data_IF_736323006244
#
_entry.id   IF_736323006244
#
_cell.length_a   1.000
_cell.length_b   1.000
_cell.length_c   1.000
_cell.angle_alpha   90.00
_cell.angle_beta   90.00
_cell.angle_gamma   90.00
#
_symmetry.space_group_name_H-M   'P 1'
#
loop_
_entity.id
_entity.type
_entity.pdbx_description
1 polymer ?
2 water ?
#
# COMPACT_ATOMS: atom_id res chain seq x y z
N UNK A 2 26.43 -7.17 14.23
CA UNK A 2 25.90 -7.54 12.89
C UNK A 2 24.47 -7.03 12.72
N UNK A 3 24.25 -6.26 11.65
CA UNK A 3 22.93 -5.73 11.35
C UNK A 3 22.02 -6.82 10.79
N UNK A 4 20.76 -6.81 11.20
CA UNK A 4 19.80 -7.80 10.73
C UNK A 4 18.59 -7.07 10.18
N UNK A 5 17.92 -7.69 9.22
CA UNK A 5 16.71 -7.11 8.61
C UNK A 5 15.41 -7.77 9.10
N UNK A 6 14.39 -6.96 9.36
CA UNK A 6 13.12 -7.45 9.87
C UNK A 6 12.00 -6.88 9.00
N UNK A 7 10.91 -7.64 8.86
CA UNK A 7 9.73 -7.18 8.14
C UNK A 7 8.64 -6.92 9.17
N UNK A 8 8.12 -5.71 9.13
CA UNK A 8 7.12 -5.23 10.07
C UNK A 8 5.85 -4.87 9.30
N UNK A 9 4.71 -5.35 9.78
CA UNK A 9 3.39 -4.97 9.23
C UNK A 9 2.61 -4.25 10.32
N UNK A 10 1.94 -3.16 9.94
CA UNK A 10 1.14 -2.37 10.86
C UNK A 10 -0.22 -2.14 10.18
N UNK A 11 -1.28 -2.37 10.92
CA UNK A 11 -2.63 -2.07 10.42
C UNK A 11 -3.51 -1.56 11.53
N UNK A 12 -4.36 -0.60 11.20
CA UNK A 12 -5.30 -0.02 12.16
C UNK A 12 -6.13 1.07 11.52
N UNK A 13 -6.92 1.75 12.33
CA UNK A 13 -7.73 2.86 11.83
C UNK A 13 -6.85 4.07 11.58
N UNK A 14 -7.07 4.73 10.46
CA UNK A 14 -6.26 5.88 10.06
C UNK A 14 -6.47 7.09 10.97
N UNK A 15 -5.37 7.81 11.19
CA UNK A 15 -5.39 9.08 11.90
C UNK A 15 -4.10 9.81 11.56
N UNK A 16 -4.05 11.12 11.81
CA UNK A 16 -2.83 11.87 11.59
C UNK A 16 -1.76 11.36 12.56
N UNK A 17 -0.54 11.23 12.07
CA UNK A 17 0.59 10.97 12.96
C UNK A 17 1.01 9.53 13.13
N UNK A 18 0.39 8.62 12.40
CA UNK A 18 0.77 7.19 12.53
C UNK A 18 2.21 6.95 12.07
N UNK A 19 2.51 7.38 10.83
CA UNK A 19 3.86 7.21 10.31
C UNK A 19 4.84 7.92 11.22
N UNK A 20 4.47 9.12 11.70
CA UNK A 20 5.39 9.80 12.62
C UNK A 20 5.67 9.01 13.90
N UNK A 21 4.62 8.50 14.52
CA UNK A 21 4.75 7.75 15.79
C UNK A 21 5.61 6.52 15.58
N UNK A 22 5.37 5.83 14.47
CA UNK A 22 6.14 4.66 14.04
C UNK A 22 7.64 4.99 13.90
N UNK A 23 7.91 6.08 13.17
CA UNK A 23 9.27 6.51 12.85
C UNK A 23 10.00 6.99 14.09
N UNK A 24 9.28 7.73 14.94
CA UNK A 24 9.84 8.17 16.21
C UNK A 24 10.28 6.95 17.05
N UNK A 25 9.42 5.94 17.10
CA UNK A 25 9.70 4.75 17.93
C UNK A 25 10.95 4.01 17.47
N UNK A 26 11.11 3.85 16.16
CA UNK A 26 12.28 3.18 15.58
C UNK A 26 13.54 4.00 15.80
N UNK A 27 13.44 5.32 15.62
CA UNK A 27 14.60 6.21 15.83
C UNK A 27 15.13 6.08 17.25
N UNK A 28 14.19 6.02 18.20
CA UNK A 28 14.43 5.92 19.63
C UNK A 28 15.25 4.68 19.99
N UNK A 29 15.05 3.60 19.24
CA UNK A 29 15.74 2.31 19.50
C UNK A 29 16.88 2.07 18.51
N UNK A 30 17.27 3.11 17.77
CA UNK A 30 18.35 3.06 16.76
C UNK A 30 18.12 2.02 15.65
N UNK A 31 16.85 1.85 15.24
CA UNK A 31 16.50 0.99 14.10
C UNK A 31 16.43 1.88 12.87
N UNK A 32 16.81 1.37 11.69
CA UNK A 32 16.71 2.17 10.45
C UNK A 32 15.66 1.60 9.51
N UNK A 33 14.90 2.48 8.88
CA UNK A 33 13.96 2.09 7.83
C UNK A 33 14.77 1.84 6.53
N UNK A 34 14.82 0.60 6.06
CA UNK A 34 15.44 0.29 4.75
C UNK A 34 14.46 0.64 3.61
N UNK A 35 13.20 0.25 3.76
CA UNK A 35 12.19 0.55 2.75
C UNK A 35 10.83 0.43 3.38
N UNK A 36 9.83 1.05 2.74
CA UNK A 36 8.46 1.03 3.27
C UNK A 36 7.45 1.26 2.17
N UNK A 37 6.26 0.69 2.38
CA UNK A 37 5.15 0.94 1.49
C UNK A 37 3.94 1.11 2.38
N UNK A 39 -0.29 2.32 2.61
CA UNK A 39 -1.55 2.50 1.92
C UNK A 39 -2.62 2.88 2.92
N UNK A 40 -3.38 3.91 2.57
CA UNK A 40 -4.52 4.36 3.37
C UNK A 40 -5.74 4.42 2.45
N UNK A 41 -6.87 3.94 2.94
CA UNK A 41 -8.12 3.96 2.19
C UNK A 41 -9.31 3.75 3.13
N UNK A 42 -10.39 4.50 2.89
CA UNK A 42 -11.66 4.27 3.58
C UNK A 42 -11.61 4.32 5.11
N UNK A 43 -10.64 5.06 5.66
CA UNK A 43 -10.48 5.16 7.11
C UNK A 43 -9.53 4.13 7.74
N UNK A 44 -8.95 3.26 6.92
CA UNK A 44 -7.97 2.29 7.40
C UNK A 44 -6.55 2.68 6.91
N UNK A 45 -5.58 2.19 7.68
CA UNK A 45 -4.16 2.41 7.46
C UNK A 45 -3.47 1.03 7.40
N UNK A 46 -2.56 0.86 6.44
CA UNK A 46 -1.72 -0.36 6.42
C UNK A 46 -0.31 0.08 5.95
N UNK A 48 3.88 -1.72 5.43
CA UNK A 48 4.89 -2.76 5.56
C UNK A 48 6.24 -2.04 5.48
N UNK A 49 7.14 -2.40 6.40
CA UNK A 49 8.44 -1.76 6.50
C UNK A 49 9.53 -2.83 6.66
N UNK A 50 10.64 -2.65 5.93
CA UNK A 50 11.88 -3.40 6.17
C UNK A 50 12.73 -2.54 7.10
N UNK A 51 13.06 -3.13 8.25
CA UNK A 51 13.70 -2.41 9.34
C UNK A 51 15.01 -3.09 9.65
N UNK A 52 16.10 -2.31 9.72
CA UNK A 52 17.43 -2.82 10.09
C UNK A 52 17.71 -2.50 11.53
N UNK A 53 18.27 -3.49 12.25
CA UNK A 53 18.62 -3.32 13.65
C UNK A 53 19.85 -4.15 13.95
N UNK A 54 20.77 -3.59 14.75
CA UNK A 54 21.92 -4.36 15.24
C UNK A 54 21.51 -5.28 16.37
N UNK A 55 20.70 -6.28 16.04
CA UNK A 55 20.20 -7.25 17.02
C UNK A 55 19.68 -8.50 16.34
N UNK A 56 19.70 -9.61 17.08
CA UNK A 56 19.37 -10.93 16.55
C UNK A 56 17.88 -11.16 16.34
N UNK A 57 17.04 -10.72 17.28
CA UNK A 57 15.60 -10.78 17.02
C UNK A 57 14.87 -9.43 17.17
N UNK A 58 13.61 -9.42 16.78
CA UNK A 58 12.86 -8.18 16.67
C UNK A 58 11.99 -7.82 17.86
N UNK A 59 12.16 -8.51 18.99
CA UNK A 59 11.37 -8.23 20.18
C UNK A 59 11.40 -6.75 20.56
N UNK A 60 12.55 -6.09 20.40
CA UNK A 60 12.68 -4.66 20.72
C UNK A 60 11.81 -3.82 19.79
N UNK A 61 11.84 -4.16 18.50
CA UNK A 61 11.04 -3.46 17.49
C UNK A 61 9.55 -3.60 17.83
N UNK A 62 9.13 -4.83 18.08
CA UNK A 62 7.73 -5.11 18.35
C UNK A 62 7.23 -4.38 19.59
N UNK A 63 8.01 -4.45 20.66
CA UNK A 63 7.67 -3.75 21.88
C UNK A 63 7.61 -2.25 21.71
N UNK A 64 8.61 -1.67 21.05
CA UNK A 64 8.69 -0.22 20.86
C UNK A 64 7.47 0.28 20.08
N UNK A 65 7.08 -0.49 19.07
CA UNK A 65 5.95 -0.14 18.20
C UNK A 65 4.62 -0.30 18.90
N UNK A 66 4.46 -1.38 19.68
CA UNK A 66 3.24 -1.54 20.47
C UNK A 66 3.04 -0.39 21.46
N UNK A 67 4.13 0.13 22.03
CA UNK A 67 4.05 1.29 22.94
C UNK A 67 3.65 2.57 22.21
N UNK A 68 4.23 2.78 21.03
CA UNK A 68 4.01 3.99 20.22
C UNK A 68 2.65 4.00 19.52
N UNK A 69 2.13 2.81 19.24
CA UNK A 69 0.91 2.63 18.41
C UNK A 69 -0.07 1.69 19.12
N UNK A 70 -0.54 2.09 20.31
CA UNK A 70 -1.44 1.18 21.03
C UNK A 70 -2.73 0.95 20.23
N UNK A 71 -3.28 -0.26 20.28
CA UNK A 71 -4.45 -0.56 19.47
C UNK A 71 -4.20 -1.07 18.06
N UNK A 72 -3.03 -0.74 17.49
CA UNK A 72 -2.67 -1.18 16.13
C UNK A 72 -2.29 -2.65 16.11
N UNK A 73 -2.59 -3.29 14.99
CA UNK A 73 -2.20 -4.67 14.75
C UNK A 73 -0.81 -4.65 14.13
N UNK A 74 0.17 -5.17 14.89
CA UNK A 74 1.59 -5.06 14.52
C UNK A 74 2.24 -6.44 14.57
N UNK A 75 3.05 -6.75 13.57
CA UNK A 75 3.84 -8.00 13.61
C UNK A 75 5.26 -7.70 13.13
N UNK A 76 6.21 -8.45 13.66
CA UNK A 76 7.62 -8.28 13.33
C UNK A 76 8.18 -9.69 13.14
N UNK A 77 8.89 -9.94 12.05
CA UNK A 77 9.56 -11.21 11.83
C UNK A 77 10.89 -10.96 11.15
N UNK A 78 11.82 -11.90 11.27
CA UNK A 78 13.09 -11.82 10.56
C UNK A 78 12.78 -11.76 9.07
N UNK A 79 13.60 -11.02 8.34
CA UNK A 79 13.49 -10.97 6.88
C UNK A 79 13.79 -12.34 6.28
N UNK A 80 13.12 -12.62 5.17
CA UNK A 80 13.19 -13.93 4.51
C UNK A 80 14.58 -14.20 3.94
N UNK A 81 14.98 -15.47 3.98
CA UNK A 81 16.23 -15.89 3.38
C UNK A 81 16.04 -16.09 1.87
N UNK A 82 15.22 -17.09 1.52
CA UNK A 82 15.00 -17.55 0.13
C UNK A 82 15.05 -16.45 -0.96
N UNK A 87 12.85 -16.28 -7.10
CA UNK A 87 12.05 -16.44 -8.32
C UNK A 87 12.90 -16.81 -9.54
N UNK A 88 12.25 -17.23 -10.62
CA UNK A 88 12.93 -17.54 -11.87
C UNK A 88 13.76 -16.34 -12.32
N UNK A 89 15.02 -16.57 -12.74
CA UNK A 89 15.79 -15.46 -13.31
C UNK A 89 15.12 -14.85 -14.56
N UNK A 90 14.14 -15.57 -15.11
CA UNK A 90 13.38 -15.10 -16.25
C UNK A 90 12.16 -14.28 -15.85
N UNK A 91 11.91 -14.16 -14.56
CA UNK A 91 10.85 -13.26 -14.07
C UNK A 91 11.17 -11.81 -14.51
N UNK A 92 10.14 -11.12 -15.03
CA UNK A 92 10.20 -9.71 -15.38
C UNK A 92 8.96 -9.01 -14.79
N UNK A 93 9.03 -7.69 -14.64
CA UNK A 93 7.89 -6.95 -14.14
C UNK A 93 7.22 -6.21 -15.28
N UNK A 94 5.92 -6.04 -15.13
CA UNK A 94 5.06 -5.50 -16.15
C UNK A 94 4.07 -4.58 -15.48
N UNK A 95 3.76 -3.49 -16.16
CA UNK A 95 2.73 -2.57 -15.69
C UNK A 95 1.44 -2.98 -16.38
N UNK A 96 0.40 -3.15 -15.58
CA UNK A 96 -0.89 -3.59 -16.07
C UNK A 96 -1.90 -2.48 -15.82
N UNK A 97 -2.69 -2.16 -16.84
CA UNK A 97 -3.71 -1.12 -16.70
C UNK A 97 -5.02 -1.63 -17.28
N UNK A 98 -6.11 -1.41 -16.56
CA UNK A 98 -7.43 -1.84 -16.99
C UNK A 98 -8.38 -0.65 -16.85
N UNK A 99 -9.19 -0.39 -17.88
CA UNK A 99 -10.20 0.67 -17.76
C UNK A 99 -11.43 0.29 -18.58
N UNK A 100 -12.61 0.49 -17.99
CA UNK A 100 -13.87 0.34 -18.69
C UNK A 100 -15.05 0.47 -17.75
N UNK A 101 -16.26 0.06 -18.21
CA UNK A 101 -17.42 0.10 -17.32
C UNK A 101 -17.15 -0.80 -16.12
N UNK A 102 -17.55 -0.34 -14.93
CA UNK A 102 -17.49 -1.19 -13.74
C UNK A 102 -18.54 -2.31 -13.81
N UNK A 103 -18.19 -3.46 -13.24
CA UNK A 103 -19.06 -4.62 -13.17
C UNK A 103 -18.60 -5.49 -11.99
N UNK A 104 -19.48 -6.37 -11.53
CA UNK A 104 -19.19 -7.26 -10.40
C UNK A 104 -17.95 -8.14 -10.64
N UNK A 105 -17.72 -8.52 -11.90
CA UNK A 105 -16.72 -9.54 -12.22
C UNK A 105 -15.33 -9.16 -12.73
N UNK A 106 -15.08 -7.88 -13.02
CA UNK A 106 -13.80 -7.47 -13.62
C UNK A 106 -12.58 -7.89 -12.80
N UNK A 107 -12.55 -7.46 -11.54
CA UNK A 107 -11.41 -7.75 -10.66
C UNK A 107 -11.14 -9.25 -10.57
N UNK A 108 -12.18 -10.05 -10.28
CA UNK A 108 -12.00 -11.52 -10.24
C UNK A 108 -11.48 -12.04 -11.58
N UNK A 109 -12.02 -11.53 -12.68
CA UNK A 109 -11.62 -12.01 -14.00
C UNK A 109 -10.16 -11.72 -14.34
N UNK A 110 -9.69 -10.50 -14.05
CA UNK A 110 -8.32 -10.10 -14.35
C UNK A 110 -7.37 -10.88 -13.47
N UNK A 111 -7.63 -10.88 -12.16
CA UNK A 111 -6.77 -11.59 -11.22
C UNK A 111 -6.78 -13.12 -11.41
N UNK A 112 -7.88 -13.69 -11.92
CA UNK A 112 -7.90 -15.13 -12.24
C UNK A 112 -6.86 -15.48 -13.30
N UNK A 113 -6.78 -14.65 -14.33
CA UNK A 113 -5.77 -14.78 -15.39
C UNK A 113 -4.36 -14.78 -14.77
N UNK A 114 -4.11 -13.81 -13.91
CA UNK A 114 -2.78 -13.62 -13.31
C UNK A 114 -2.41 -14.82 -12.42
N UNK A 115 -3.32 -15.20 -11.52
CA UNK A 115 -3.15 -16.38 -10.66
C UNK A 115 -2.89 -17.66 -11.47
N UNK A 116 -3.68 -17.87 -12.51
CA UNK A 116 -3.53 -19.07 -13.35
C UNK A 116 -2.18 -19.17 -14.03
N UNK A 117 -1.65 -18.03 -14.47
CA UNK A 117 -0.34 -17.98 -15.15
C UNK A 117 0.83 -17.82 -14.18
N UNK A 118 0.55 -17.88 -12.88
CA UNK A 118 1.56 -17.79 -11.84
C UNK A 118 2.22 -16.42 -11.65
N UNK A 119 1.53 -15.38 -12.09
CA UNK A 119 1.99 -13.99 -11.94
C UNK A 119 1.82 -13.56 -10.49
N UNK A 120 2.82 -12.91 -9.94
CA UNK A 120 2.66 -12.29 -8.62
C UNK A 120 2.36 -10.81 -8.77
N UNK A 121 1.46 -10.32 -7.93
CA UNK A 121 1.10 -8.91 -7.96
C UNK A 121 1.99 -8.17 -6.95
N UNK A 122 2.71 -7.17 -7.44
CA UNK A 122 3.65 -6.42 -6.61
C UNK A 122 3.01 -5.13 -6.08
N UNK A 123 2.18 -4.49 -6.91
CA UNK A 123 1.49 -3.24 -6.54
C UNK A 123 0.12 -3.33 -7.16
N UNK A 124 -0.91 -2.75 -6.51
CA UNK A 124 -2.24 -2.76 -7.09
C UNK A 124 -3.04 -1.60 -6.53
N UNK A 125 -3.70 -0.88 -7.40
CA UNK A 125 -4.79 0.00 -6.96
C UNK A 125 -5.93 -0.04 -7.93
N UNK A 126 -7.15 -0.02 -7.40
CA UNK A 126 -8.33 0.09 -8.23
C UNK A 126 -9.18 1.25 -7.69
N UNK A 127 -9.95 1.84 -8.58
CA UNK A 127 -10.90 2.89 -8.24
C UNK A 127 -12.11 2.78 -9.10
N UNK A 128 -13.22 3.31 -8.60
CA UNK A 128 -14.44 3.46 -9.40
C UNK A 128 -14.87 4.93 -9.34
N UNK A 129 -15.32 5.44 -10.48
CA UNK A 129 -15.69 6.84 -10.62
C UNK A 129 -17.06 6.89 -11.31
N UNK A 130 -18.12 7.13 -10.52
CA UNK A 130 -19.45 7.24 -11.14
C UNK A 130 -19.48 8.43 -12.10
N UNK A 131 -20.13 8.24 -13.25
CA UNK A 131 -20.35 9.33 -14.22
C UNK A 131 -21.25 10.42 -13.61
N UNK A 132 -21.26 11.63 -14.21
CA UNK A 132 -22.18 12.71 -13.78
C UNK A 132 -23.66 12.33 -13.95
N UNK A 133 -23.92 11.36 -14.83
CA UNK A 133 -25.29 10.92 -15.13
C UNK A 133 -25.49 9.49 -14.61
N UNK A 134 -26.74 9.06 -14.55
CA UNK A 134 -27.08 7.72 -14.04
C UNK A 134 -26.64 6.56 -14.95
N UNK A 135 -26.34 5.42 -14.33
CA UNK A 135 -26.19 4.17 -15.06
C UNK A 135 -24.81 3.87 -15.61
N UNK A 136 -23.81 4.61 -15.16
CA UNK A 136 -22.44 4.35 -15.57
C UNK A 136 -21.42 4.68 -14.49
N UNK A 137 -20.56 3.70 -14.22
CA UNK A 137 -19.48 3.86 -13.25
C UNK A 137 -18.22 3.37 -13.95
N UNK A 138 -17.20 4.22 -13.98
CA UNK A 138 -15.93 3.86 -14.61
C UNK A 138 -15.09 3.11 -13.60
N UNK A 139 -14.42 2.06 -14.08
CA UNK A 139 -13.51 1.25 -13.27
C UNK A 139 -12.12 1.49 -13.83
N UNK A 140 -11.14 1.74 -12.96
CA UNK A 140 -9.74 1.82 -13.37
C UNK A 140 -8.90 0.95 -12.46
N UNK A 142 -4.69 -0.12 -11.84
CA UNK A 142 -3.28 0.01 -12.19
C UNK A 142 -2.50 -0.95 -11.32
N UNK A 143 -1.59 -1.70 -11.91
CA UNK A 143 -0.94 -2.75 -11.17
C UNK A 143 0.48 -2.98 -11.70
N UNK A 144 1.36 -3.45 -10.83
CA UNK A 144 2.64 -4.00 -11.26
C UNK A 144 2.63 -5.49 -10.93
N UNK A 145 2.90 -6.30 -11.95
CA UNK A 145 2.88 -7.76 -11.81
C UNK A 145 4.21 -8.34 -12.30
N UNK A 146 4.52 -9.56 -11.85
CA UNK A 146 5.78 -10.21 -12.22
C UNK A 146 5.51 -11.64 -12.63
N UNK A 147 6.11 -12.01 -13.76
CA UNK A 147 6.05 -13.38 -14.24
C UNK A 147 7.16 -13.65 -15.24
N UNK A 148 7.48 -14.96 -15.48
CA UNK A 148 8.51 -15.28 -16.48
C UNK A 148 8.15 -14.74 -17.84
N UNK A 149 9.08 -14.00 -18.46
CA UNK A 149 8.80 -13.32 -19.71
C UNK A 149 8.29 -14.23 -20.85
N UNK A 150 8.72 -15.52 -20.89
CA UNK A 150 8.16 -16.33 -22.00
C UNK A 150 6.63 -16.44 -22.00
N UNK A 151 6.00 -16.19 -20.86
CA UNK A 151 4.53 -16.28 -20.74
C UNK A 151 3.79 -15.01 -21.23
N UNK A 152 4.53 -13.98 -21.63
CA UNK A 152 3.92 -12.67 -21.96
C UNK A 152 2.78 -12.84 -22.96
N UNK A 153 3.03 -13.49 -24.10
CA UNK A 153 2.02 -13.58 -25.15
C UNK A 153 0.77 -14.31 -24.68
N UNK A 154 0.93 -15.42 -23.96
CA UNK A 154 -0.26 -16.13 -23.48
C UNK A 154 -1.04 -15.37 -22.40
N UNK A 155 -0.34 -14.59 -21.58
CA UNK A 155 -0.99 -13.67 -20.63
C UNK A 155 -1.83 -12.65 -21.39
N UNK A 156 -1.21 -12.03 -22.41
CA UNK A 156 -1.86 -11.02 -23.26
C UNK A 156 -3.10 -11.60 -23.94
N UNK A 157 -2.97 -12.83 -24.45
CA UNK A 157 -4.08 -13.52 -25.10
C UNK A 157 -5.23 -13.78 -24.12
N UNK A 158 -4.90 -14.23 -22.91
CA UNK A 158 -5.89 -14.42 -21.84
C UNK A 158 -6.54 -13.11 -21.41
N UNK A 159 -5.76 -12.03 -21.34
CA UNK A 159 -6.32 -10.71 -20.97
C UNK A 159 -7.24 -10.16 -22.07
N UNK A 160 -7.01 -10.58 -23.31
CA UNK A 160 -7.87 -10.18 -24.43
C UNK A 160 -9.28 -10.80 -24.32
N UNK A 161 -9.38 -12.04 -23.83
CA UNK A 161 -10.68 -12.65 -23.52
C UNK A 161 -11.44 -11.82 -22.49
N UNK A 162 -10.72 -11.38 -21.45
CA UNK A 162 -11.32 -10.53 -20.41
C UNK A 162 -11.84 -9.24 -21.04
N UNK A 163 -11.03 -8.61 -21.90
CA UNK A 163 -11.43 -7.41 -22.62
C UNK A 163 -12.77 -7.60 -23.32
N UNK A 164 -12.89 -8.74 -24.01
CA UNK A 164 -14.09 -9.05 -24.79
C UNK A 164 -15.28 -9.34 -23.91
N UNK A 165 -15.10 -10.19 -22.90
CA UNK A 165 -16.20 -10.59 -22.02
C UNK A 165 -16.72 -9.45 -21.16
N UNK A 166 -15.82 -8.56 -20.73
CA UNK A 166 -16.17 -7.51 -19.79
C UNK A 166 -16.22 -6.09 -20.37
N UNK A 167 -15.86 -5.95 -21.65
CA UNK A 167 -15.86 -4.65 -22.33
C UNK A 167 -14.87 -3.65 -21.76
N UNK A 168 -13.70 -4.14 -21.34
CA UNK A 168 -12.61 -3.28 -20.82
C UNK A 168 -11.42 -3.15 -21.78
N UNK A 169 -10.63 -2.09 -21.63
CA UNK A 169 -9.35 -1.98 -22.32
C UNK A 169 -8.25 -2.32 -21.34
N UNK A 170 -7.37 -3.22 -21.76
CA UNK A 170 -6.26 -3.69 -20.92
C UNK A 170 -4.92 -3.49 -21.63
N UNK A 171 -3.94 -2.92 -20.92
CA UNK A 171 -2.61 -2.75 -21.46
C UNK A 171 -1.65 -3.47 -20.53
N UNK A 172 -0.67 -4.14 -21.11
CA UNK A 172 0.35 -4.83 -20.34
C UNK A 172 1.71 -4.52 -20.96
N UNK A 173 2.55 -3.79 -20.22
CA UNK A 173 3.81 -3.27 -20.77
C UNK A 173 4.97 -3.67 -19.86
N UNK A 174 5.98 -4.32 -20.43
CA UNK A 174 7.15 -4.71 -19.65
C UNK A 174 7.89 -3.50 -19.08
N UNK A 175 8.33 -3.62 -17.82
CA UNK A 175 9.15 -2.59 -17.19
C UNK A 175 10.57 -2.79 -17.67
N UNK A 176 11.24 -1.71 -18.07
CA UNK A 176 12.63 -1.80 -18.54
C UNK A 176 13.60 -1.05 -17.63
N UNK B 2 -30.21 0.27 -1.01
CA UNK B 2 -29.78 -0.30 0.31
C UNK B 2 -28.43 -1.04 0.27
N UNK B 3 -27.53 -0.60 -0.62
CA UNK B 3 -26.11 -1.01 -0.57
C UNK B 3 -25.27 0.00 0.24
N UNK B 4 -24.45 -0.52 1.14
CA UNK B 4 -23.68 0.27 2.10
C UNK B 4 -22.20 0.01 1.80
N UNK B 5 -21.30 0.85 2.32
CA UNK B 5 -19.85 0.64 2.07
C UNK B 5 -19.17 0.06 3.30
N UNK B 6 -18.19 -0.83 3.06
CA UNK B 6 -17.43 -1.45 4.14
C UNK B 6 -15.95 -1.31 3.83
N UNK B 7 -15.16 -1.03 4.85
CA UNK B 7 -13.71 -1.02 4.66
C UNK B 7 -13.15 -2.30 5.24
N UNK B 8 -12.34 -2.97 4.41
CA UNK B 8 -11.82 -4.30 4.73
C UNK B 8 -10.30 -4.21 4.67
N UNK B 9 -9.65 -4.74 5.70
CA UNK B 9 -8.20 -4.80 5.77
C UNK B 9 -7.75 -6.26 5.81
N UNK B 10 -6.75 -6.62 4.99
CA UNK B 10 -6.23 -7.97 4.94
C UNK B 10 -4.72 -7.88 5.13
N UNK B 11 -4.17 -8.71 6.01
CA UNK B 11 -2.70 -8.77 6.14
C UNK B 11 -2.21 -10.20 6.34
N UNK B 12 -1.11 -10.55 5.69
CA UNK B 12 -0.57 -11.91 5.87
C UNK B 12 0.68 -12.10 5.06
N UNK B 13 1.11 -13.35 4.90
CA UNK B 13 2.29 -13.66 4.11
C UNK B 13 1.92 -13.61 2.62
N UNK B 14 2.79 -12.97 1.85
CA UNK B 14 2.59 -12.81 0.42
C UNK B 14 2.70 -14.15 -0.29
N UNK B 15 1.90 -14.33 -1.32
CA UNK B 15 1.94 -15.52 -2.18
C UNK B 15 1.15 -15.21 -3.43
N UNK B 16 1.30 -16.03 -4.45
CA UNK B 16 0.48 -15.89 -5.63
C UNK B 16 -0.99 -16.13 -5.24
N UNK B 17 -1.88 -15.36 -5.83
CA UNK B 17 -3.29 -15.68 -5.77
C UNK B 17 -4.11 -15.03 -4.68
N UNK B 18 -3.50 -14.23 -3.82
CA UNK B 18 -4.28 -13.65 -2.69
C UNK B 18 -5.41 -12.73 -3.18
N UNK B 19 -5.07 -11.79 -4.06
CA UNK B 19 -6.10 -10.86 -4.57
C UNK B 19 -7.17 -11.65 -5.31
N UNK B 20 -6.78 -12.66 -6.10
CA UNK B 20 -7.79 -13.50 -6.73
C UNK B 20 -8.72 -14.22 -5.71
N UNK B 21 -8.13 -14.87 -4.70
CA UNK B 21 -8.91 -15.60 -3.69
C UNK B 21 -9.89 -14.65 -2.98
N UNK B 22 -9.40 -13.47 -2.63
CA UNK B 22 -10.22 -12.39 -2.03
C UNK B 22 -11.38 -11.98 -2.95
N UNK B 23 -11.08 -11.67 -4.19
CA UNK B 23 -12.08 -11.13 -5.12
C UNK B 23 -13.14 -12.17 -5.53
N UNK B 24 -12.72 -13.42 -5.65
CA UNK B 24 -13.68 -14.51 -5.89
C UNK B 24 -14.64 -14.61 -4.70
N UNK B 25 -14.11 -14.59 -3.49
CA UNK B 25 -14.96 -14.65 -2.29
C UNK B 25 -16.02 -13.55 -2.26
N UNK B 26 -15.62 -12.31 -2.57
CA UNK B 26 -16.54 -11.18 -2.65
C UNK B 26 -17.57 -11.35 -3.76
N UNK B 27 -17.13 -11.76 -4.93
CA UNK B 27 -18.05 -11.95 -6.06
C UNK B 27 -19.12 -13.00 -5.69
N UNK B 28 -18.70 -14.06 -5.00
CA UNK B 28 -19.60 -15.12 -4.58
C UNK B 28 -20.69 -14.67 -3.60
N UNK B 29 -20.42 -13.62 -2.84
CA UNK B 29 -21.46 -13.09 -1.93
C UNK B 29 -22.12 -11.81 -2.49
N UNK B 30 -21.88 -11.54 -3.77
CA UNK B 30 -22.43 -10.38 -4.49
C UNK B 30 -21.97 -9.03 -3.93
N UNK B 31 -20.77 -9.01 -3.38
CA UNK B 31 -20.15 -7.80 -2.88
C UNK B 31 -19.30 -7.22 -4.01
N UNK B 32 -19.25 -5.90 -4.12
CA UNK B 32 -18.49 -5.26 -5.20
C UNK B 32 -17.28 -4.48 -4.68
N UNK B 33 -16.14 -4.59 -5.34
CA UNK B 33 -14.97 -3.79 -4.97
C UNK B 33 -15.17 -2.36 -5.48
N UNK B 34 -15.22 -1.38 -4.57
CA UNK B 34 -15.30 0.03 -4.98
C UNK B 34 -13.92 0.61 -5.25
N UNK B 35 -12.97 0.32 -4.37
CA UNK B 35 -11.59 0.75 -4.56
C UNK B 35 -10.68 -0.12 -3.71
N UNK B 36 -9.38 -0.10 -4.01
CA UNK B 36 -8.43 -0.90 -3.25
C UNK B 36 -7.04 -0.35 -3.39
N UNK B 37 -6.24 -0.63 -2.37
CA UNK B 37 -4.84 -0.25 -2.36
C UNK B 37 -4.09 -1.39 -1.71
N UNK B 39 -0.15 -3.07 -0.35
CA UNK B 39 1.28 -2.89 -0.07
C UNK B 39 1.86 -4.33 -0.05
N UNK B 40 3.05 -4.46 -0.60
CA UNK B 40 3.69 -5.74 -0.69
C UNK B 40 5.16 -5.50 -0.54
N UNK B 41 5.79 -6.19 0.42
CA UNK B 41 7.22 -5.92 0.69
C UNK B 41 7.78 -6.96 1.63
N UNK B 42 9.00 -7.41 1.33
CA UNK B 42 9.75 -8.31 2.21
C UNK B 42 9.09 -9.63 2.50
N UNK B 43 8.15 -10.03 1.65
CA UNK B 43 7.35 -11.25 1.82
C UNK B 43 6.05 -11.10 2.63
N UNK B 44 5.72 -9.87 3.03
CA UNK B 44 4.44 -9.55 3.69
C UNK B 44 3.50 -8.90 2.67
N UNK B 45 2.21 -9.04 2.93
CA UNK B 45 1.13 -8.56 2.04
C UNK B 45 0.19 -7.73 2.91
N UNK B 46 -0.25 -6.60 2.39
CA UNK B 46 -1.32 -5.82 3.05
C UNK B 46 -2.21 -5.23 1.97
N UNK B 48 -6.09 -2.87 1.54
CA UNK B 48 -7.29 -2.26 2.11
C UNK B 48 -8.27 -2.16 0.94
N UNK B 49 -9.53 -2.51 1.19
CA UNK B 49 -10.51 -2.48 0.11
C UNK B 49 -11.80 -1.88 0.64
N UNK B 50 -12.42 -1.04 -0.17
CA UNK B 50 -13.78 -0.51 0.07
C UNK B 50 -14.73 -1.38 -0.73
N UNK B 51 -15.66 -2.00 -0.02
CA UNK B 51 -16.55 -3.00 -0.59
C UNK B 51 -18.00 -2.53 -0.45
N UNK B 52 -18.79 -2.64 -1.53
CA UNK B 52 -20.24 -2.36 -1.49
C UNK B 52 -21.02 -3.64 -1.32
N UNK B 53 -21.99 -3.61 -0.40
CA UNK B 53 -22.83 -4.78 -0.13
C UNK B 53 -24.14 -4.31 0.47
N UNK B 54 -25.23 -4.95 0.06
CA UNK B 54 -26.53 -4.69 0.68
C UNK B 54 -26.58 -5.48 1.98
N UNK B 55 -25.98 -4.88 3.01
CA UNK B 55 -25.96 -5.49 4.34
C UNK B 55 -25.86 -4.36 5.34
N UNK B 56 -26.42 -4.56 6.52
CA UNK B 56 -26.30 -3.54 7.56
C UNK B 56 -24.97 -3.67 8.32
N UNK B 57 -24.44 -4.89 8.37
CA UNK B 57 -23.13 -5.12 8.97
C UNK B 57 -22.25 -6.06 8.12
N UNK B 58 -21.00 -6.21 8.51
CA UNK B 58 -20.04 -6.91 7.66
C UNK B 58 -19.85 -8.38 7.99
N UNK B 59 -20.79 -8.99 8.72
CA UNK B 59 -20.62 -10.38 9.20
C UNK B 59 -20.42 -11.34 8.04
N UNK B 60 -21.17 -11.15 6.95
CA UNK B 60 -21.06 -12.04 5.79
C UNK B 60 -19.71 -11.85 5.08
N UNK B 61 -19.31 -10.59 4.90
CA UNK B 61 -17.98 -10.28 4.34
C UNK B 61 -16.88 -10.93 5.17
N UNK B 62 -16.91 -10.70 6.48
CA UNK B 62 -15.87 -11.20 7.37
C UNK B 62 -15.77 -12.73 7.30
N UNK B 63 -16.91 -13.41 7.40
CA UNK B 63 -16.94 -14.87 7.36
C UNK B 63 -16.45 -15.44 6.04
N UNK B 64 -16.87 -14.82 4.93
CA UNK B 64 -16.53 -15.29 3.58
C UNK B 64 -15.03 -15.16 3.40
N UNK B 65 -14.48 -14.04 3.89
CA UNK B 65 -13.03 -13.79 3.75
C UNK B 65 -12.17 -14.68 4.64
N UNK B 66 -12.63 -14.92 5.87
CA UNK B 66 -11.91 -15.82 6.75
C UNK B 66 -11.82 -17.22 6.14
N UNK B 67 -12.90 -17.65 5.49
CA UNK B 67 -12.92 -18.94 4.80
C UNK B 67 -12.03 -18.98 3.54
N UNK B 68 -12.00 -17.89 2.78
CA UNK B 68 -11.23 -17.77 1.56
C UNK B 68 -9.73 -17.64 1.86
N UNK B 69 -9.40 -17.02 2.99
CA UNK B 69 -8.02 -16.64 3.29
C UNK B 69 -7.57 -17.13 4.65
N UNK B 70 -7.46 -18.46 4.80
CA UNK B 70 -7.02 -18.97 6.11
C UNK B 70 -5.62 -18.44 6.43
N UNK B 71 -5.37 -18.15 7.70
CA UNK B 71 -4.07 -17.61 8.08
C UNK B 71 -3.89 -16.10 7.94
N UNK B 72 -4.86 -15.41 7.33
CA UNK B 72 -4.73 -13.97 7.15
C UNK B 72 -5.46 -13.22 8.25
N UNK B 73 -4.93 -12.06 8.60
CA UNK B 73 -5.57 -11.17 9.56
C UNK B 73 -6.53 -10.28 8.80
N UNK B 74 -7.81 -10.38 9.11
CA UNK B 74 -8.85 -9.71 8.34
C UNK B 74 -9.76 -8.92 9.27
N UNK B 75 -10.07 -7.68 8.89
CA UNK B 75 -11.07 -6.89 9.63
C UNK B 75 -12.04 -6.22 8.65
N UNK B 76 -13.29 -6.12 9.06
CA UNK B 76 -14.35 -5.51 8.25
C UNK B 76 -15.17 -4.59 9.15
N UNK B 77 -15.41 -3.37 8.68
CA UNK B 77 -16.40 -2.50 9.33
C UNK B 77 -17.08 -1.52 8.37
N UNK B 78 -18.22 -1.00 8.81
CA UNK B 78 -18.92 0.02 8.06
C UNK B 78 -17.98 1.22 7.81
N UNK B 79 -18.04 1.78 6.61
CA UNK B 79 -17.28 2.97 6.26
C UNK B 79 -18.22 4.10 5.93
N UNK B 80 -17.68 5.32 5.82
CA UNK B 80 -18.47 6.46 5.33
C UNK B 80 -18.14 6.73 3.87
N UNK B 86 -16.04 13.76 3.14
CA UNK B 86 -15.76 15.19 2.98
C UNK B 86 -14.29 15.56 3.25
N UNK B 87 -13.70 16.28 2.30
CA UNK B 87 -12.55 17.16 2.60
C UNK B 87 -12.90 18.60 2.24
N UNK B 88 -12.29 19.54 2.93
CA UNK B 88 -12.59 20.97 2.75
C UNK B 88 -12.36 21.48 1.30
N UNK B 89 -13.19 22.46 0.85
CA UNK B 89 -12.87 23.15 -0.40
C UNK B 89 -11.41 23.57 -0.52
N UNK B 90 -10.77 23.96 0.57
CA UNK B 90 -9.40 24.43 0.43
C UNK B 90 -8.33 23.35 0.60
N UNK B 91 -8.75 22.11 0.85
CA UNK B 91 -7.78 20.99 0.84
C UNK B 91 -7.17 20.83 -0.54
N UNK B 92 -5.84 20.63 -0.61
CA UNK B 92 -5.22 20.26 -1.86
C UNK B 92 -4.36 19.05 -1.58
N UNK B 93 -4.10 18.27 -2.61
CA UNK B 93 -3.12 17.21 -2.47
C UNK B 93 -1.80 17.66 -3.06
N UNK B 94 -0.71 17.14 -2.51
CA UNK B 94 0.64 17.51 -2.91
C UNK B 94 1.48 16.26 -3.05
N UNK B 95 2.39 16.27 -4.03
CA UNK B 95 3.40 15.24 -4.14
C UNK B 95 4.62 15.73 -3.38
N UNK B 96 5.07 14.89 -2.46
CA UNK B 96 6.23 15.17 -1.66
C UNK B 96 7.33 14.20 -2.07
N UNK B 97 8.51 14.73 -2.36
CA UNK B 97 9.65 13.90 -2.74
C UNK B 97 10.85 14.32 -1.92
N UNK B 98 11.60 13.33 -1.44
CA UNK B 98 12.77 13.55 -0.59
C UNK B 98 13.89 12.66 -1.12
N UNK B 99 15.07 13.23 -1.34
CA UNK B 99 16.22 12.46 -1.80
C UNK B 99 17.51 13.02 -1.21
N UNK B 100 18.36 12.12 -0.70
CA UNK B 100 19.70 12.51 -0.27
C UNK B 100 20.38 11.37 0.46
N UNK B 101 21.54 11.65 1.06
CA UNK B 101 22.28 10.62 1.80
C UNK B 101 21.40 10.05 2.93
N UNK B 102 21.38 8.73 3.08
CA UNK B 102 20.57 8.12 4.12
C UNK B 102 21.13 8.46 5.51
N UNK B 103 20.24 8.63 6.47
CA UNK B 103 20.59 8.74 7.88
C UNK B 103 19.38 8.38 8.71
N UNK B 104 19.61 8.07 9.98
CA UNK B 104 18.60 7.47 10.83
C UNK B 104 17.38 8.35 11.08
N UNK B 105 17.56 9.66 11.04
CA UNK B 105 16.46 10.57 11.45
C UNK B 105 15.55 11.17 10.39
N UNK B 106 15.80 10.86 9.11
CA UNK B 106 15.12 11.59 8.02
C UNK B 106 13.59 11.45 8.05
N UNK B 107 13.10 10.21 8.06
CA UNK B 107 11.66 9.93 8.04
C UNK B 107 10.94 10.56 9.24
N UNK B 108 11.50 10.36 10.43
CA UNK B 108 10.93 11.02 11.64
C UNK B 108 10.85 12.54 11.50
N UNK B 109 11.88 13.17 10.94
CA UNK B 109 11.93 14.62 10.81
C UNK B 109 10.86 15.15 9.82
N UNK B 110 10.74 14.47 8.68
CA UNK B 110 9.79 14.86 7.64
C UNK B 110 8.36 14.67 8.13
N UNK B 111 8.10 13.49 8.68
CA UNK B 111 6.78 13.18 9.21
C UNK B 111 6.42 14.01 10.47
N UNK B 112 7.43 14.41 11.25
CA UNK B 112 7.15 15.32 12.38
C UNK B 112 6.53 16.63 11.88
N UNK B 113 7.09 17.18 10.80
CA UNK B 113 6.58 18.42 10.20
C UNK B 113 5.12 18.23 9.75
N UNK B 114 4.90 17.18 8.97
CA UNK B 114 3.57 16.90 8.43
C UNK B 114 2.52 16.70 9.53
N UNK B 115 2.88 15.95 10.58
CA UNK B 115 1.91 15.70 11.64
C UNK B 115 1.63 16.96 12.49
N UNK B 116 2.68 17.73 12.78
CA UNK B 116 2.53 18.97 13.52
C UNK B 116 1.61 19.95 12.78
N UNK B 117 1.66 19.92 11.45
CA UNK B 117 0.85 20.78 10.59
C UNK B 117 -0.53 20.20 10.27
N UNK B 118 -0.79 18.98 10.76
CA UNK B 118 -2.07 18.29 10.54
C UNK B 118 -2.31 17.76 9.14
N UNK B 119 -1.24 17.56 8.37
CA UNK B 119 -1.36 16.99 7.03
C UNK B 119 -1.69 15.49 7.09
N UNK B 120 -2.54 15.04 6.19
CA UNK B 120 -2.89 13.62 6.08
C UNK B 120 -1.95 13.01 5.06
N UNK B 121 -1.36 11.86 5.39
CA UNK B 121 -0.54 11.13 4.40
C UNK B 121 -1.46 10.10 3.73
N UNK B 122 -1.58 10.21 2.41
CA UNK B 122 -2.44 9.36 1.61
C UNK B 122 -1.68 8.17 1.02
N UNK B 123 -0.45 8.41 0.55
CA UNK B 123 0.40 7.37 -0.02
C UNK B 123 1.82 7.65 0.44
N UNK B 124 2.61 6.60 0.66
CA UNK B 124 4.02 6.82 1.07
C UNK B 124 4.83 5.61 0.71
N UNK B 125 5.98 5.88 0.11
CA UNK B 125 6.96 4.80 -0.04
C UNK B 125 8.37 5.33 0.13
N UNK B 126 9.21 4.53 0.77
CA UNK B 126 10.62 4.91 0.90
C UNK B 126 11.51 3.77 0.43
N UNK B 127 12.73 4.09 0.03
CA UNK B 127 13.71 3.08 -0.34
C UNK B 127 15.09 3.57 0.00
N UNK B 128 16.01 2.63 0.19
CA UNK B 128 17.42 2.98 0.35
C UNK B 128 18.20 2.18 -0.70
N UNK B 129 19.20 2.82 -1.28
CA UNK B 129 19.98 2.26 -2.38
C UNK B 129 21.46 2.44 -2.05
N UNK B 130 22.07 1.40 -1.47
CA UNK B 130 23.50 1.43 -1.20
C UNK B 130 24.27 1.64 -2.50
N UNK B 131 25.25 2.55 -2.48
CA UNK B 131 26.23 2.68 -3.58
C UNK B 131 27.05 1.38 -3.71
N UNK B 132 27.62 1.12 -4.90
CA UNK B 132 28.52 -0.05 -5.12
C UNK B 132 29.75 -0.05 -4.23
N UNK B 133 30.17 1.15 -3.82
CA UNK B 133 31.33 1.33 -2.96
C UNK B 133 30.89 1.67 -1.56
N UNK B 134 31.79 1.50 -0.59
CA UNK B 134 31.50 1.71 0.82
C UNK B 134 31.23 3.18 1.14
N UNK B 135 30.40 3.41 2.16
CA UNK B 135 30.30 4.73 2.75
C UNK B 135 29.20 5.61 2.23
N UNK B 136 28.30 5.05 1.40
CA UNK B 136 27.19 5.84 0.88
C UNK B 136 25.95 5.03 0.53
N UNK B 137 24.82 5.51 1.03
CA UNK B 137 23.52 4.89 0.74
C UNK B 137 22.56 6.05 0.45
N UNK B 138 21.87 5.97 -0.68
CA UNK B 138 20.90 7.00 -1.05
C UNK B 138 19.56 6.67 -0.42
N UNK B 139 18.93 7.70 0.14
CA UNK B 139 17.56 7.59 0.62
C UNK B 139 16.61 8.29 -0.36
N UNK B 140 15.47 7.65 -0.65
CA UNK B 140 14.42 8.31 -1.47
C UNK B 140 13.07 8.05 -0.84
N UNK B 142 8.82 9.01 -1.64
CA UNK B 142 7.78 9.60 -2.48
C UNK B 142 6.51 9.51 -1.68
N UNK B 143 5.76 10.61 -1.61
CA UNK B 143 4.53 10.60 -0.84
C UNK B 143 3.47 11.50 -1.46
N UNK B 144 2.20 11.14 -1.28
CA UNK B 144 1.10 12.09 -1.54
C UNK B 144 0.49 12.48 -0.21
N UNK B 145 0.38 13.80 0.02
CA UNK B 145 -0.14 14.31 1.28
C UNK B 145 -1.27 15.29 0.97
N UNK B 146 -2.12 15.57 1.94
CA UNK B 146 -3.21 16.53 1.73
C UNK B 146 -3.30 17.43 2.94
N UNK B 147 -3.52 18.71 2.68
CA UNK B 147 -3.72 19.71 3.73
C UNK B 147 -4.33 20.96 3.10
N UNK B 148 -4.93 21.85 3.93
CA UNK B 148 -5.49 23.08 3.37
C UNK B 148 -4.41 23.96 2.78
N UNK B 149 -4.62 24.44 1.55
CA UNK B 149 -3.59 25.22 0.86
C UNK B 149 -3.02 26.44 1.62
N UNK B 150 -3.80 27.08 2.53
CA UNK B 150 -3.15 28.20 3.25
C UNK B 150 -1.90 27.82 4.09
N UNK B 151 -1.72 26.52 4.36
CA UNK B 151 -0.60 26.03 5.16
C UNK B 151 0.66 25.83 4.31
N UNK B 152 0.53 25.96 2.99
CA UNK B 152 1.61 25.55 2.09
C UNK B 152 2.93 26.21 2.46
N UNK B 153 2.95 27.55 2.56
CA UNK B 153 4.22 28.22 2.85
C UNK B 153 4.87 27.80 4.18
N UNK B 154 4.08 27.65 5.24
CA UNK B 154 4.66 27.21 6.52
C UNK B 154 5.16 25.77 6.50
N UNK B 155 4.49 24.92 5.72
CA UNK B 155 4.98 23.55 5.53
C UNK B 155 6.34 23.58 4.81
N UNK B 156 6.41 24.30 3.69
CA UNK B 156 7.66 24.44 2.94
C UNK B 156 8.80 24.98 3.83
N UNK B 157 8.52 26.04 4.57
CA UNK B 157 9.51 26.60 5.50
C UNK B 157 9.98 25.58 6.53
N UNK B 158 9.04 24.82 7.10
CA UNK B 158 9.37 23.81 8.08
C UNK B 158 10.22 22.69 7.46
N UNK B 159 9.87 22.26 6.25
CA UNK B 159 10.62 21.23 5.52
C UNK B 159 12.04 21.73 5.16
N UNK B 160 12.20 23.03 4.95
CA UNK B 160 13.55 23.58 4.65
C UNK B 160 14.53 23.37 5.81
N UNK B 161 14.04 23.36 7.05
CA UNK B 161 14.87 23.07 8.22
C UNK B 161 15.34 21.61 8.21
N UNK B 162 14.48 20.71 7.69
CA UNK B 162 14.84 19.30 7.53
C UNK B 162 15.90 19.13 6.44
N UNK B 163 15.76 19.89 5.35
CA UNK B 163 16.78 19.87 4.30
C UNK B 163 18.13 20.25 4.91
N UNK B 164 18.12 21.28 5.77
CA UNK B 164 19.37 21.73 6.40
C UNK B 164 19.96 20.69 7.35
N UNK B 165 19.13 20.17 8.24
CA UNK B 165 19.58 19.22 9.26
C UNK B 165 20.13 17.91 8.64
N UNK B 166 19.54 17.45 7.54
CA UNK B 166 19.86 16.12 6.99
C UNK B 166 20.56 16.12 5.63
N UNK B 167 20.71 17.28 5.03
CA UNK B 167 21.36 17.41 3.73
C UNK B 167 20.58 16.66 2.65
N UNK B 168 19.26 16.72 2.75
CA UNK B 168 18.39 16.12 1.74
C UNK B 168 17.67 17.21 0.93
N UNK B 169 17.26 16.85 -0.29
CA UNK B 169 16.45 17.70 -1.15
C UNK B 169 15.01 17.31 -0.94
N UNK B 170 14.16 18.31 -0.72
CA UNK B 170 12.73 18.04 -0.49
C UNK B 170 11.93 18.90 -1.46
N UNK B 171 11.07 18.24 -2.24
CA UNK B 171 10.18 18.99 -3.13
C UNK B 171 8.74 18.73 -2.73
N UNK B 172 7.93 19.77 -2.77
CA UNK B 172 6.51 19.64 -2.44
C UNK B 172 5.70 20.43 -3.46
N UNK B 173 4.93 19.71 -4.27
CA UNK B 173 4.25 20.31 -5.42
C UNK B 173 2.78 19.95 -5.43
N UNK B 174 1.92 20.95 -5.58
CA UNK B 174 0.48 20.69 -5.68
C UNK B 174 0.18 19.77 -6.84
N UNK B 175 -0.67 18.78 -6.60
CA UNK B 175 -1.17 17.88 -7.62
C UNK B 175 -2.13 18.64 -8.56
N UNK B 176 -1.94 18.43 -9.85
CA UNK B 176 -2.76 19.01 -10.92
C UNK B 176 -4.21 18.52 -10.84
#
# INVERSE_FOLDING_TARGET
SETQSFVVSVAGSDRVGIVHDFSWALKNISANVESSRXACLGGDFAXIVLVSLNAKDGKLIQSALESALPGFQISTRRASSVAERHVSPDTREYELYVEGPDSEGIVEAVTAVLAKKGANIVELETETLPAPFAGFTLFRXGSRVAFPFPLYQEVVTALSRVEEEFGVDIDLEEVVEGEDSEEDDDSPNSPVGRH
SETQSFVVSVAGSDRVGIVHDFSWALKNISANVESSRXACLGGDFAXIVLVSLNAKDGKLIQSALESALPGFQISTRRASSVAERHVSPDTREYELYVEGPDSEGIVEAVTAVLAKKGANIVELETETLPAPFAGFTLFRXGSRVAFPFPLYQEVVTALSRVEEEFGVDIDLEEVVEGEDSEEDDDSPNSPVGRH
#
